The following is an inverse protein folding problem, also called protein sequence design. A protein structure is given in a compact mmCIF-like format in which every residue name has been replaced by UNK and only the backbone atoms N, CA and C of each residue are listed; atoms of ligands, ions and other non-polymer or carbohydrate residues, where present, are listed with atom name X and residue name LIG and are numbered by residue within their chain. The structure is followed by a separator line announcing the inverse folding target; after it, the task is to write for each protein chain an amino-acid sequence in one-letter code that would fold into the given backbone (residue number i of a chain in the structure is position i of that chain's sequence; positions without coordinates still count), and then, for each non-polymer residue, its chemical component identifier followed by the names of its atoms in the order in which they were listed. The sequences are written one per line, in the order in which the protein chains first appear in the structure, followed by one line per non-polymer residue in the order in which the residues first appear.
data_IF_289438201538
#
_entry.id   IF_289438201538
#
_cell.length_a   1.000
_cell.length_b   1.000
_cell.length_c   1.000
_cell.angle_alpha   90.00
_cell.angle_beta   90.00
_cell.angle_gamma   90.00
#
_symmetry.space_group_name_H-M   'P 1'
#
loop_
_entity.id
_entity.type
_entity.pdbx_description
1 polymer ?
#
# COMPACT_ATOMS: atom_id res chain seq x y z
N UNK A 1 32.49 27.33 1.31
CA UNK A 1 32.08 28.09 1.50
C UNK A 1 30.17 27.94 1.58
N UNK A 2 29.37 27.93 2.14
CA UNK A 2 27.73 27.56 2.42
C UNK A 2 27.44 28.79 2.17
N UNK A 3 26.77 29.11 0.48
CA UNK A 3 26.46 30.36 0.36
C UNK A 3 24.40 29.94 0.85
N UNK A 4 24.23 30.50 1.83
CA UNK A 4 23.04 30.32 2.57
C UNK A 4 21.58 31.74 1.44
N UNK A 5 21.63 30.94 0.12
CA UNK A 5 20.83 31.69 -1.05
C UNK A 5 19.34 31.33 -0.78
N UNK A 6 18.18 31.88 -0.67
CA UNK A 6 17.00 31.48 -0.84
C UNK A 6 16.75 30.37 -1.94
N UNK A 7 16.11 29.38 -1.53
CA UNK A 7 15.38 28.30 -2.68
C UNK A 7 15.30 29.53 -4.04
N UNK A 8 15.69 28.94 -4.95
CA UNK A 8 15.32 29.70 -6.15
C UNK A 8 13.70 28.76 -6.78
N UNK A 9 12.75 29.60 -7.11
CA UNK A 9 10.98 28.88 -7.56
C UNK A 9 10.92 29.38 -8.59
N UNK A 10 10.85 28.44 -9.76
CA UNK A 10 10.68 28.55 -11.17
C UNK A 10 8.95 27.87 -10.83
N UNK A 11 8.32 29.12 -11.92
CA UNK A 11 7.04 28.20 -12.00
C UNK A 11 6.96 28.16 -13.59
N UNK A 12 6.89 26.66 -14.35
CA UNK A 12 6.62 26.35 -15.08
C UNK A 12 5.25 26.00 -15.87
N UNK A 13 4.60 26.98 -16.42
CA UNK A 13 3.18 26.37 -17.61
C UNK A 13 3.84 25.15 -18.25
N UNK A 14 2.78 24.04 -18.85
CA UNK A 14 3.33 22.98 -19.37
C UNK A 14 1.64 23.39 -20.19
N UNK A 15 1.53 23.65 -21.33
CA UNK A 15 0.42 24.05 -22.19
C UNK A 15 -0.24 22.68 -22.57
N UNK A 16 -1.57 21.99 -22.34
CA UNK A 16 -2.44 21.40 -22.58
C UNK A 16 -1.74 20.12 -22.41
N UNK A 17 -1.60 19.58 -21.23
CA UNK A 17 -0.49 18.44 -20.78
C UNK A 17 -1.10 17.35 -21.06
N UNK A 18 0.02 16.36 -21.69
CA UNK A 18 -0.54 14.31 -21.75
C UNK A 18 -0.54 14.52 -19.91
N UNK A 19 -1.98 13.93 -19.76
CA UNK A 19 -2.17 13.25 -18.36
C UNK A 19 -1.28 11.91 -17.98
N UNK A 20 -0.84 11.56 -16.90
CA UNK A 20 -0.44 10.40 -16.85
C UNK A 20 -1.68 9.21 -16.47
N UNK A 21 -1.92 7.95 -16.44
CA UNK A 21 -2.43 7.06 -15.93
C UNK A 21 -1.94 6.11 -15.76
N UNK A 22 -2.60 4.76 -16.07
CA UNK A 22 -2.25 3.53 -15.54
C UNK A 22 -2.02 3.11 -17.31
N UNK A 23 -2.95 3.55 -18.44
CA UNK A 23 -3.38 3.34 -19.54
C UNK A 23 -1.98 4.01 -20.43
N UNK A 24 -2.14 6.00 -19.91
CA UNK A 24 -1.04 6.42 -20.94
C UNK A 24 0.00 7.04 -19.75
N UNK A 25 1.13 6.13 -19.04
CA UNK A 25 1.85 6.84 -18.59
C UNK A 25 2.94 7.92 -19.54
N UNK A 26 2.15 8.78 -19.41
CA UNK A 26 3.15 9.90 -20.18
C UNK A 26 3.96 10.30 -19.03
N UNK A 27 5.65 10.64 -19.12
CA UNK A 27 5.95 11.45 -18.45
C UNK A 27 6.93 12.34 -18.92
N UNK A 28 6.99 13.66 -18.40
CA UNK A 28 7.84 14.48 -18.50
C UNK A 28 9.32 14.65 -18.18
N UNK A 29 10.40 15.71 -18.71
CA UNK A 29 11.29 15.55 -17.95
C UNK A 29 11.43 16.98 -17.69
N UNK A 30 12.08 17.19 -16.65
CA UNK A 30 12.65 18.64 -16.42
C UNK A 30 13.94 18.59 -15.89
N UNK A 31 14.74 19.71 -17.03
CA UNK A 31 16.56 19.52 -16.58
C UNK A 31 16.53 21.03 -16.44
N UNK A 32 17.15 21.06 -15.01
CA UNK A 32 17.66 22.29 -13.84
C UNK A 32 19.09 22.73 -14.12
N UNK A 33 19.74 23.37 -14.97
CA UNK A 33 21.29 23.36 -15.10
C UNK A 33 21.38 24.62 -13.30
N UNK A 34 22.56 24.27 -13.54
CA UNK A 34 23.07 25.74 -12.68
C UNK A 34 24.33 26.81 -13.09
N UNK A 35 24.09 27.83 -13.64
CA UNK A 35 24.73 28.42 -14.96
C UNK A 35 25.66 29.60 -14.09
N UNK A 36 26.77 29.76 -14.15
CA UNK A 36 27.35 30.78 -13.44
C UNK A 36 28.46 31.42 -15.11
N UNK A 37 28.72 32.87 -14.90
CA UNK A 37 29.62 33.08 -16.07
C UNK A 37 29.10 32.50 -17.45
N UNK A 38 27.72 32.10 -17.83
CA UNK A 38 27.54 31.72 -18.94
C UNK A 38 28.05 30.14 -18.56
N UNK A 39 29.20 29.60 -18.05
CA UNK A 39 29.14 28.07 -18.01
C UNK A 39 28.09 26.98 -17.01
N UNK A 40 27.90 25.89 -17.61
CA UNK A 40 26.95 25.15 -16.71
C UNK A 40 28.10 24.67 -15.80
N UNK A 41 27.67 24.11 -14.74
CA UNK A 41 28.56 24.01 -13.74
C UNK A 41 27.64 22.70 -13.37
N UNK A 42 26.37 22.72 -13.50
CA UNK A 42 25.54 21.05 -12.78
C UNK A 42 24.33 21.04 -13.49
N UNK A 43 24.13 19.69 -13.93
CA UNK A 43 22.79 19.75 -14.62
C UNK A 43 21.87 18.60 -14.06
N UNK A 44 20.44 18.67 -13.55
CA UNK A 44 20.14 17.49 -12.77
C UNK A 44 18.91 17.68 -13.50
N UNK A 45 18.43 15.99 -13.81
CA UNK A 45 17.41 15.49 -14.41
C UNK A 45 16.13 15.05 -13.92
N UNK A 46 15.21 15.49 -13.68
CA UNK A 46 13.79 15.00 -12.82
C UNK A 46 13.03 14.50 -13.94
N UNK A 47 12.59 13.42 -13.72
CA UNK A 47 11.35 13.04 -14.49
C UNK A 47 9.94 13.09 -13.42
N UNK A 48 8.80 13.38 -14.21
CA UNK A 48 7.62 14.13 -13.56
C UNK A 48 6.14 13.54 -14.50
N UNK A 49 5.04 13.29 -13.63
CA UNK A 49 4.13 13.26 -14.67
C UNK A 49 3.07 14.16 -13.93
N UNK A 50 1.99 14.65 -14.79
CA UNK A 50 0.74 15.49 -14.67
C UNK A 50 -0.40 14.90 -14.37
N UNK A 51 -1.43 14.66 -13.48
CA UNK A 51 -2.27 14.02 -12.83
C UNK A 51 -3.16 15.10 -12.00
N UNK A 52 -4.35 14.39 -11.75
CA UNK A 52 -5.18 14.91 -10.83
C UNK A 52 -5.89 13.70 -9.64
N UNK A 53 -5.39 13.30 -8.49
CA UNK A 53 -5.99 12.38 -7.34
C UNK A 53 -6.75 12.87 -6.99
N UNK A 54 -8.13 12.28 -6.65
CA UNK A 54 -8.97 12.71 -5.57
C UNK A 54 -10.09 12.05 -5.18
N UNK A 55 -10.13 11.36 -3.79
CA UNK A 55 -10.76 10.73 -3.04
C UNK A 55 -12.43 11.37 -1.85
N UNK A 56 -13.04 11.17 -2.95
CA UNK A 56 -14.45 11.72 -2.44
C UNK A 56 -15.09 10.99 -1.84
N UNK A 57 -15.75 11.62 -0.60
CA UNK A 57 -16.71 10.84 0.36
C UNK A 57 -17.83 10.59 -0.57
N UNK A 58 -18.70 9.22 -0.24
CA UNK A 58 -19.57 8.61 -0.98
C UNK A 58 -19.43 8.09 -2.65
N UNK A 59 -18.32 8.63 -2.95
CA UNK A 59 -17.80 8.81 -4.68
C UNK A 59 -16.61 7.76 -4.64
N UNK A 60 -15.77 7.35 -4.06
CA UNK A 60 -14.75 7.22 -4.10
C UNK A 60 -13.88 7.56 -5.03
N UNK A 61 -12.65 6.64 -5.70
CA UNK A 61 -11.16 7.46 -5.81
C UNK A 61 -11.49 8.25 -7.31
N UNK A 62 -11.01 9.07 -8.20
CA UNK A 62 -10.93 9.65 -9.02
C UNK A 62 -9.31 10.03 -9.66
N UNK A 63 -9.18 9.26 -10.85
CA UNK A 63 -7.61 9.98 -11.33
C UNK A 63 -7.98 10.43 -12.72
N UNK A 64 -7.83 11.60 -12.85
CA UNK A 64 -8.03 13.15 -13.89
C UNK A 64 -9.42 13.03 -13.96
N UNK A 65 -10.10 13.50 -13.06
CA UNK A 65 -11.52 13.34 -12.88
C UNK A 65 -12.35 12.06 -13.23
N UNK A 66 -12.17 11.01 -13.64
CA UNK A 66 -12.68 9.85 -14.01
C UNK A 66 -12.80 8.63 -12.48
N UNK A 67 -13.93 8.45 -12.08
CA UNK A 67 -13.72 7.22 -11.36
C UNK A 67 -13.13 5.98 -11.73
N UNK A 68 -12.47 5.38 -10.29
CA UNK A 68 -11.53 4.32 -10.77
C UNK A 68 -12.21 3.20 -9.96
N UNK A 69 -12.07 2.10 -9.69
CA UNK A 69 -11.71 0.69 -9.34
C UNK A 69 -10.57 0.75 -9.13
N UNK A 70 -9.74 0.79 -8.04
CA UNK A 70 -7.89 -0.27 -7.93
C UNK A 70 -8.09 -1.53 -7.88
N UNK A 71 -7.16 -1.62 -9.11
CA UNK A 71 -7.22 -3.28 -9.30
C UNK A 71 -5.76 -3.60 -8.81
N UNK A 72 -4.95 -3.55 -7.40
CA UNK A 72 -3.73 -3.85 -6.78
C UNK A 72 -3.64 -5.20 -6.32
N UNK A 73 -2.39 -5.47 -6.25
CA UNK A 73 -1.45 -6.31 -5.20
C UNK A 73 -0.60 -5.90 -4.22
N UNK A 74 -0.47 -6.95 -3.41
CA UNK A 74 0.87 -6.42 -2.12
C UNK A 74 1.71 -7.29 -2.78
N UNK A 75 2.72 -6.43 -3.00
CA UNK A 75 4.47 -7.10 -3.22
C UNK A 75 5.16 -6.86 -2.33
N UNK A 76 5.84 -7.99 -1.42
CA UNK A 76 6.09 -8.23 -0.08
C UNK A 76 8.02 -8.06 -0.21
N UNK A 77 8.14 -7.44 -1.39
CA UNK A 77 9.68 -7.42 -1.47
C UNK A 77 10.48 -8.47 -1.50
N UNK A 78 9.77 -9.31 -2.90
CA UNK A 78 10.61 -10.73 -3.03
C UNK A 78 10.70 -10.90 -4.69
N UNK A 79 11.78 -11.46 -5.35
CA UNK A 79 11.41 -11.82 -6.06
C UNK A 79 12.20 -13.12 -6.51
N UNK A 80 11.63 -13.64 -5.87
CA UNK A 80 11.58 -15.50 -5.85
C UNK A 80 12.72 -16.06 -5.20
N UNK A 81 14.03 -16.46 -6.43
CA UNK A 81 15.29 -16.79 -6.03
C UNK A 81 16.48 -16.22 -5.90
N UNK A 82 16.12 -14.85 -6.06
CA UNK A 82 16.40 -13.38 -5.48
C UNK A 82 16.63 -12.97 -4.11
N UNK A 83 15.45 -13.57 -3.69
CA UNK A 83 14.93 -13.10 -2.27
C UNK A 83 14.87 -11.60 -2.86
N UNK A 84 14.98 -10.30 -1.56
CA UNK A 84 14.94 -9.51 -1.66
C UNK A 84 15.96 -8.48 -2.02
N UNK A 85 16.86 -9.12 -3.14
CA UNK A 85 17.91 -8.04 -3.80
C UNK A 85 17.14 -7.68 -4.84
N UNK A 86 17.66 -6.35 -5.25
CA UNK A 86 16.72 -5.45 -6.48
C UNK A 86 17.57 -5.89 -7.92
N UNK A 87 16.56 -6.23 -8.90
CA UNK A 87 17.12 -6.42 -9.68
C UNK A 87 15.69 -5.93 -11.01
N UNK A 88 16.06 -4.23 -11.74
CA UNK A 88 15.17 -4.02 -12.05
C UNK A 88 14.56 -4.83 -13.74
N UNK A 89 15.79 -6.03 -14.12
CA UNK A 89 15.13 -6.60 -15.08
C UNK A 89 13.71 -7.73 -14.53
N UNK A 90 13.97 -8.38 -13.51
CA UNK A 90 13.24 -9.26 -12.55
C UNK A 90 11.56 -8.60 -11.97
N UNK A 91 11.62 -7.07 -11.70
CA UNK A 91 10.96 -6.58 -11.05
C UNK A 91 10.13 -6.05 -12.32
N UNK A 92 10.47 -5.49 -13.54
CA UNK A 92 9.90 -5.54 -14.62
C UNK A 92 9.46 -6.63 -15.22
N UNK A 93 9.66 -8.00 -15.31
CA UNK A 93 8.97 -9.16 -15.45
C UNK A 93 7.82 -9.46 -14.28
N UNK A 94 8.07 -8.91 -13.28
CA UNK A 94 6.82 -9.73 -12.37
C UNK A 94 5.62 -7.97 -12.62
N UNK A 95 6.43 -7.20 -12.49
CA UNK A 95 4.90 -6.49 -12.87
C UNK A 95 4.45 -6.03 -14.51
N UNK A 96 5.13 -6.86 -15.74
CA UNK A 96 4.64 -7.06 -16.52
C UNK A 96 3.31 -8.39 -16.28
N UNK A 97 3.74 -9.27 -15.79
CA UNK A 97 2.70 -10.09 -15.34
C UNK A 97 1.65 -9.96 -14.98
N UNK A 98 2.03 -8.89 -13.81
CA UNK A 98 0.67 -8.15 -13.25
C UNK A 98 -0.09 -7.43 -14.26
N UNK A 99 0.44 -6.88 -14.54
CA UNK A 99 -0.08 -5.76 -16.02
C UNK A 99 -1.08 -6.73 -16.55
N UNK A 100 -0.61 -7.64 -17.31
CA UNK A 100 -1.06 -8.74 -18.57
C UNK A 100 -2.50 -9.13 -17.44
N UNK A 101 -2.29 -9.59 -16.50
CA UNK A 101 -3.56 -10.05 -15.12
C UNK A 101 -4.74 -8.94 -15.06
N UNK A 102 -4.21 -7.63 -15.23
CA UNK A 102 -5.09 -6.68 -15.23
C UNK A 102 -5.27 -5.81 -14.07
N UNK A 103 -3.82 -5.93 -13.40
CA UNK A 103 -3.43 -5.69 -12.20
C UNK A 103 -3.15 -3.37 -12.95
N UNK A 104 -3.46 -2.97 -11.90
CA UNK A 104 -3.10 -1.38 -12.44
C UNK A 104 -3.01 -0.21 -10.92
N UNK A 105 -2.54 -1.42 -9.91
CA UNK A 105 -1.91 -0.86 -8.64
C UNK A 105 -1.05 -1.63 -7.52
N UNK A 106 -0.57 -1.18 -7.07
CA UNK A 106 0.43 -1.93 -6.14
C UNK A 106 0.92 -1.33 -4.93
N UNK A 107 0.78 -2.19 -3.76
CA UNK A 107 0.97 -1.60 -2.04
C UNK A 107 2.56 -2.16 -2.05
N UNK A 108 3.44 -1.52 -1.26
CA UNK A 108 4.66 -2.05 -1.04
C UNK A 108 4.11 -2.68 0.11
N UNK A 109 4.59 -4.00 0.66
CA UNK A 109 4.22 -4.63 1.79
C UNK A 109 5.32 -4.81 2.21
N UNK A 110 5.71 -4.86 3.42
CA UNK A 110 5.34 -3.36 4.09
C UNK A 110 6.55 -2.86 5.25
N UNK A 111 6.72 -1.90 4.00
CA UNK A 111 8.51 -1.36 3.70
C UNK A 111 8.14 -0.11 2.56
N UNK A 112 9.56 0.49 2.67
CA UNK A 112 9.62 1.31 1.73
C UNK A 112 9.76 1.07 0.58
N UNK A 113 9.84 1.28 -0.53
CA UNK A 113 9.91 0.12 -2.03
C UNK A 113 11.80 0.90 -2.32
N UNK A 114 11.56 -0.26 -3.19
CA UNK A 114 13.25 -0.07 -4.01
C UNK A 114 12.47 1.09 -5.10
N UNK A 115 13.75 2.22 -5.17
CA UNK A 115 13.60 3.16 -6.16
C UNK A 115 13.36 2.85 -7.53
N UNK A 116 13.81 1.45 -7.98
CA UNK A 116 13.68 1.19 -9.39
C UNK A 116 12.40 0.57 -9.60
N UNK A 117 11.39 0.19 -8.10
CA UNK A 117 10.00 -0.51 -8.45
C UNK A 117 9.36 0.89 -8.60
N UNK A 118 9.44 1.85 -8.12
CA UNK A 118 8.04 3.42 -8.28
C UNK A 118 8.75 3.57 -9.66
N UNK A 119 10.03 3.71 -9.83
CA UNK A 119 10.75 3.90 -11.32
C UNK A 119 9.33 3.56 -12.62
N UNK A 120 9.59 2.25 -12.20
CA UNK A 120 9.04 0.84 -12.97
C UNK A 120 7.49 1.21 -12.61
N UNK A 121 7.00 1.64 -11.77
CA UNK A 121 5.53 2.01 -12.10
C UNK A 121 4.90 3.16 -12.56
N UNK A 122 5.94 4.11 -12.50
CA UNK A 122 5.78 5.31 -13.08
C UNK A 122 6.24 5.31 -14.93
N UNK A 123 6.94 4.32 -15.23
CA UNK A 123 6.87 4.38 -16.76
C UNK A 123 5.68 3.02 -17.19
N UNK A 124 5.32 1.82 -16.35
CA UNK A 124 4.98 1.09 -16.82
C UNK A 124 3.22 1.44 -16.64
N UNK A 125 2.93 2.29 -15.70
CA UNK A 125 1.70 3.10 -15.30
C UNK A 125 1.07 2.04 -14.57
N UNK A 126 1.19 1.88 -13.47
CA UNK A 126 0.88 1.48 -11.99
C UNK A 126 1.24 2.20 -11.06
N UNK A 127 -0.70 2.22 -10.68
CA UNK A 127 -0.46 3.44 -9.33
C UNK A 127 0.24 2.79 -8.08
N UNK A 128 1.15 3.49 -7.28
CA UNK A 128 1.45 2.55 -6.00
C UNK A 128 0.82 3.44 -4.61
N UNK A 129 1.01 2.70 -3.64
CA UNK A 129 0.95 2.76 -2.47
C UNK A 129 2.04 2.61 -1.54
N UNK A 130 3.18 3.63 -1.19
CA UNK A 130 4.10 3.18 -0.84
C UNK A 130 4.29 2.92 1.06
N UNK A 131 4.74 2.10 1.70
CA UNK A 131 3.76 1.73 2.87
C UNK A 131 5.21 2.08 3.36
N UNK A 132 5.38 2.71 4.90
CA UNK A 132 6.74 2.84 5.84
C UNK A 132 6.88 1.86 6.72
N UNK A 133 6.03 1.14 7.09
CA UNK A 133 5.97 -0.02 8.85
C UNK A 133 5.07 -0.67 8.53
N UNK A 134 5.71 -2.13 8.89
CA UNK A 134 4.59 -3.27 9.51
C UNK A 134 4.67 -3.52 11.07
N UNK A 135 4.93 -2.25 11.42
CA UNK A 135 5.11 -2.17 13.02
C UNK A 135 5.31 -1.16 13.67
N UNK A 136 4.91 -0.31 14.74
CA UNK A 136 4.88 0.83 15.45
C UNK A 136 6.14 0.54 16.61
N UNK A 137 5.90 1.42 17.49
CA UNK A 137 6.60 1.24 18.66
C UNK A 137 5.82 0.35 19.54
N UNK A 138 5.05 -0.81 19.40
CA UNK A 138 4.84 -1.43 19.89
C UNK A 138 5.23 -2.99 19.22
N UNK A 139 6.40 -3.90 19.70
CA UNK A 139 6.66 -4.67 19.18
C UNK A 139 5.71 -5.47 18.22
N UNK A 140 5.72 -6.07 17.22
CA UNK A 140 5.19 -7.59 16.19
C UNK A 140 6.02 -8.53 16.47
N UNK A 141 7.40 -8.21 16.24
CA UNK A 141 8.76 -9.61 16.22
C UNK A 141 9.37 -8.98 17.49
N UNK A 142 10.46 -9.65 18.14
CA UNK A 142 11.18 -9.37 18.65
C UNK A 142 12.55 -8.80 18.36
N UNK A 143 13.19 -8.80 16.91
CA UNK A 143 13.89 -7.83 16.43
C UNK A 143 13.26 -7.25 15.63
N UNK A 144 11.95 -6.36 15.63
CA UNK A 144 11.35 -5.22 15.04
C UNK A 144 11.76 -4.53 15.01
N UNK A 145 10.89 -3.47 14.26
CA UNK A 145 11.41 -1.59 14.13
C UNK A 145 10.76 -0.45 14.91
N UNK A 146 9.73 -1.71 16.06
CA UNK A 146 9.90 -0.91 17.28
C UNK A 146 11.23 -0.42 18.55
N UNK A 147 11.67 -0.91 17.56
CA UNK A 147 13.32 -0.84 18.77
C UNK A 147 14.09 0.34 18.16
N UNK A 148 13.65 0.98 16.86
CA UNK A 148 14.23 2.17 16.64
C UNK A 148 12.99 3.05 16.25
N UNK A 149 11.85 3.09 16.58
CA UNK A 149 10.51 3.61 16.29
C UNK A 149 10.53 5.01 16.86
N UNK A 150 10.62 5.45 18.42
CA UNK A 150 10.68 6.26 18.73
C UNK A 150 12.01 7.62 18.14
N UNK A 151 13.35 6.51 17.47
CA UNK A 151 14.38 7.79 17.20
C UNK A 151 14.31 7.85 15.56
N UNK A 152 13.74 6.81 15.21
CA UNK A 152 13.42 7.13 13.70
C UNK A 152 12.55 6.68 12.64
N UNK A 153 11.37 7.07 13.19
CA UNK A 153 9.75 7.04 12.73
C UNK A 153 9.92 7.91 12.14
N UNK A 154 9.94 9.47 12.45
CA UNK A 154 9.69 10.37 11.62
C UNK A 154 10.89 10.93 10.34
N UNK A 155 11.89 10.51 10.71
CA UNK A 155 13.21 10.89 9.16
C UNK A 155 12.91 9.61 8.49
N UNK A 156 12.58 8.36 8.68
CA UNK A 156 11.97 7.42 8.05
C UNK A 156 10.63 7.60 6.98
N UNK A 157 10.04 8.42 7.42
CA UNK A 157 8.76 8.72 6.91
C UNK A 157 9.11 9.67 6.27
N UNK A 158 9.83 10.85 6.47
CA UNK A 158 10.07 12.28 5.76
C UNK A 158 10.85 11.36 4.60
N UNK A 159 11.88 10.69 4.61
CA UNK A 159 12.46 9.98 3.46
C UNK A 159 11.80 9.56 2.37
N UNK A 160 10.40 8.40 2.97
CA UNK A 160 10.12 7.82 2.15
C UNK A 160 9.45 8.51 1.15
N UNK A 161 8.96 10.09 1.60
CA UNK A 161 7.77 10.93 1.27
C UNK A 161 8.71 12.28 0.13
N UNK A 162 9.74 12.31 0.80
CA UNK A 162 10.60 13.24 -0.12
C UNK A 162 11.11 12.50 -1.36
N UNK A 163 11.42 11.33 -1.27
CA UNK A 163 12.06 10.52 -1.91
C UNK A 163 10.91 10.23 -3.37
N UNK A 164 9.70 9.83 -2.96
CA UNK A 164 8.95 9.35 -3.93
C UNK A 164 7.67 10.44 -4.13
N UNK A 165 7.59 11.74 -3.39
CA UNK A 165 6.04 12.56 -3.92
C UNK A 165 6.53 12.95 -5.43
N UNK A 166 7.22 12.85 -6.00
CA UNK A 166 6.99 13.59 -7.19
C UNK A 166 7.04 12.15 -8.30
N UNK A 167 6.73 11.18 -7.80
CA UNK A 167 6.94 9.95 -8.50
C UNK A 167 4.61 10.12 -9.03
N UNK A 168 4.39 9.89 -10.49
CA UNK A 168 3.28 10.21 -10.68
C UNK A 168 2.24 9.10 -10.09
N UNK A 169 2.89 7.74 -10.39
CA UNK A 169 2.65 6.47 -9.51
C UNK A 169 1.94 7.18 -7.97
N UNK A 170 2.75 7.18 -7.61
CA UNK A 170 2.19 7.70 -6.02
C UNK A 170 1.18 8.25 -6.08
N UNK A 171 -0.19 7.52 -5.42
CA UNK A 171 -1.32 8.11 -5.56
C UNK A 171 -2.01 8.61 -4.03
N UNK A 172 -1.19 7.33 -2.60
CA UNK A 172 -1.23 7.70 -1.34
C UNK A 172 -0.33 7.32 -0.45
N UNK A 173 -0.04 7.51 0.30
CA UNK A 173 0.79 7.35 1.64
C UNK A 173 0.17 6.35 2.57
N UNK A 174 1.19 4.72 2.60
CA UNK A 174 0.19 4.08 4.38
C UNK A 174 1.14 4.00 4.89
N UNK A 175 1.44 4.09 6.55
CA UNK A 175 1.76 4.54 7.48
C UNK A 175 2.12 3.22 8.52
N UNK A 176 1.50 2.33 7.86
CA UNK A 176 1.88 1.02 8.54
C UNK A 176 0.85 -0.12 8.66
N UNK A 177 1.06 -1.05 9.24
CA UNK A 177 0.59 -2.11 8.40
C UNK A 177 -0.15 -3.42 10.03
N UNK A 178 -0.99 -3.53 9.87
CA UNK A 178 -1.70 -4.54 11.13
C UNK A 178 -0.65 -4.30 11.98
N UNK A 179 -0.32 -3.13 12.87
CA UNK A 179 0.00 -2.65 14.23
C UNK A 179 -0.20 -3.19 15.22
N UNK A 180 0.32 -3.34 15.88
CA UNK A 180 -0.08 -3.77 17.73
C UNK A 180 -0.79 -2.75 18.12
N UNK A 181 0.00 -1.47 17.98
CA UNK A 181 -0.93 -0.26 18.78
C UNK A 181 -1.96 -0.20 18.54
N UNK A 182 -2.81 -0.50 17.42
CA UNK A 182 -4.35 -0.65 16.97
C UNK A 182 -5.23 -0.90 17.92
N UNK A 183 -4.47 -1.77 18.71
CA UNK A 183 -4.99 -2.30 20.22
C UNK A 183 -4.90 -1.46 21.37
N UNK A 184 -4.10 0.17 21.09
CA UNK A 184 -3.95 0.44 22.99
C UNK A 184 -5.25 1.50 22.51
N UNK A 185 -5.72 2.37 23.97
CA UNK A 185 -6.87 3.27 23.75
C UNK A 185 -5.92 4.80 22.73
N UNK A 186 -4.60 4.85 23.31
CA UNK A 186 -3.92 6.16 22.22
C UNK A 186 -3.41 5.30 20.92
N UNK A 187 -3.40 4.66 20.71
CA UNK A 187 -3.13 4.24 19.62
C UNK A 187 -3.16 5.22 18.35
N UNK A 188 -4.08 5.80 18.24
CA UNK A 188 -4.52 7.31 17.35
C UNK A 188 -3.70 8.44 17.40
N UNK A 189 -3.08 8.67 18.16
CA UNK A 189 -1.99 9.73 18.68
C UNK A 189 -0.99 9.46 17.59
N UNK A 190 -0.15 8.28 17.71
CA UNK A 190 0.55 7.48 16.79
C UNK A 190 0.69 7.49 15.35
N UNK A 191 -1.05 7.02 14.85
CA UNK A 191 -1.53 6.94 13.52
C UNK A 191 -1.28 8.89 13.12
N UNK A 192 -1.67 9.75 14.06
CA UNK A 192 -2.15 11.01 13.66
C UNK A 192 -0.93 12.10 13.32
N UNK A 193 0.06 11.86 14.49
CA UNK A 193 1.66 12.22 14.13
C UNK A 193 2.32 11.49 13.05
N UNK A 194 2.41 10.62 12.77
CA UNK A 194 2.49 9.82 11.76
C UNK A 194 1.90 10.55 9.98
N UNK A 195 0.66 10.69 10.22
CA UNK A 195 -0.25 11.27 9.26
C UNK A 195 0.18 12.50 8.74
N UNK A 196 0.15 13.58 10.23
CA UNK A 196 0.82 14.84 9.76
C UNK A 196 2.24 15.12 9.51
N UNK A 197 2.99 13.57 9.47
CA UNK A 197 4.61 14.39 8.84
C UNK A 197 4.02 13.99 7.49
N UNK A 198 3.25 13.26 7.12
CA UNK A 198 2.89 12.71 5.57
C UNK A 198 2.64 14.29 5.12
N UNK A 199 1.37 14.63 5.49
CA UNK A 199 0.82 16.16 4.85
C UNK A 199 1.65 17.13 5.18
N UNK A 200 2.88 17.30 6.06
CA UNK A 200 3.88 18.10 5.96
C UNK A 200 4.67 18.08 5.17
N UNK A 201 4.99 17.23 4.36
CA UNK A 201 6.13 16.81 3.00
C UNK A 201 5.44 16.93 2.05
N UNK A 202 4.08 16.23 2.37
CA UNK A 202 3.39 16.09 0.73
C UNK A 202 1.84 16.44 1.23
N UNK A 203 0.92 17.60 1.24
CA UNK A 203 0.02 18.09 1.43
C UNK A 203 -1.13 17.34 0.60
N UNK A 204 -0.86 17.10 -1.00
CA UNK A 204 -1.44 16.98 -2.12
C UNK A 204 -1.88 15.65 -1.73
N UNK A 205 -1.58 14.44 -1.21
CA UNK A 205 -1.91 13.11 -0.65
C UNK A 205 -2.44 12.67 0.17
N UNK A 206 -3.59 11.81 0.22
CA UNK A 206 -3.82 11.23 1.66
C UNK A 206 -3.25 9.99 1.97
N UNK A 207 -3.47 10.01 3.32
CA UNK A 207 -2.84 8.65 4.33
C UNK A 207 -3.69 7.61 4.64
N UNK A 208 -3.42 6.43 4.45
CA UNK A 208 -3.65 5.20 5.39
C UNK A 208 -2.98 4.38 5.94
N UNK A 209 -3.56 3.50 6.89
CA UNK A 209 -2.58 2.24 7.40
C UNK A 209 -3.78 0.85 7.30
N UNK A 210 -3.12 -0.23 7.33
CA UNK A 210 -3.52 -1.62 6.36
C UNK A 210 -3.90 -1.92 8.37
N UNK A 211 -5.51 -2.19 8.35
CA UNK A 211 -5.73 -2.17 9.56
C UNK A 211 -6.72 -3.27 9.73
N UNK A 212 -6.31 -4.89 11.44
CA UNK A 212 -6.79 -6.00 10.96
C UNK A 212 -7.85 -5.44 12.15
N UNK A 213 -7.83 -4.96 12.61
CA UNK A 213 -8.79 -5.20 14.13
C UNK A 213 -9.80 -4.47 14.19
N UNK A 214 -10.89 -4.42 13.26
CA UNK A 214 -11.76 -4.13 13.05
C UNK A 214 -12.35 -3.12 14.32
N UNK A 215 -12.99 -4.27 15.02
CA UNK A 215 -13.93 -3.36 16.39
C UNK A 215 -12.90 -2.33 17.45
N UNK A 216 -11.45 -2.80 17.31
CA UNK A 216 -10.54 -1.66 18.16
C UNK A 216 -10.32 -0.48 17.60
N UNK A 217 -9.96 -0.36 16.38
CA UNK A 217 -10.10 0.55 15.41
C UNK A 217 -10.95 1.65 15.39
N UNK A 218 -12.19 1.13 14.89
CA UNK A 218 -13.56 2.10 15.44
C UNK A 218 -13.66 2.43 16.80
N UNK A 219 -13.66 1.77 17.60
CA UNK A 219 -13.84 2.20 19.30
C UNK A 219 -13.32 3.27 19.60
N UNK A 220 -11.62 2.96 19.20
CA UNK A 220 -10.88 3.72 19.59
C UNK A 220 -10.12 4.86 19.12
N UNK A 221 -10.95 5.02 17.70
CA UNK A 221 -10.78 6.46 17.55
C UNK A 221 -10.00 6.52 15.84
N UNK A 222 -8.79 5.38 15.85
CA UNK A 222 -7.69 5.35 15.31
C UNK A 222 -8.07 5.08 13.75
N UNK A 223 -8.81 4.80 13.12
CA UNK A 223 -9.49 4.50 11.89
C UNK A 223 -10.69 5.98 12.08
N UNK A 224 -11.08 6.72 12.51
CA UNK A 224 -11.47 7.85 12.58
C UNK A 224 -10.51 9.14 12.18
N UNK A 225 -8.94 8.68 12.65
CA UNK A 225 -7.72 9.84 12.50
C UNK A 225 -7.53 10.09 11.28
N UNK A 226 -7.47 8.51 10.43
CA UNK A 226 -7.19 8.36 8.96
C UNK A 226 -7.53 9.34 7.51
N UNK A 227 -6.70 9.96 6.52
CA UNK A 227 -7.83 10.53 6.10
C UNK A 227 -8.62 9.31 5.54
N UNK A 228 -7.65 8.25 5.04
CA UNK A 228 -8.38 6.85 4.19
C UNK A 228 -8.34 5.61 5.03
N UNK A 229 -9.16 5.51 6.72
CA UNK A 229 -9.33 3.84 6.69
C UNK A 229 -9.32 2.98 5.53
N UNK A 230 -8.37 2.27 5.89
CA UNK A 230 -8.17 1.00 5.06
C UNK A 230 -7.83 -0.44 5.82
N UNK A 231 -8.75 -1.40 5.34
CA UNK A 231 -8.94 -3.18 6.15
C UNK A 231 -8.24 -3.69 5.72
N UNK A 232 -7.47 -4.92 5.96
CA UNK A 232 -7.50 -6.21 5.51
C UNK A 232 -8.38 -7.16 6.15
N UNK A 233 -9.04 -8.47 5.09
CA UNK A 233 -9.86 -9.20 5.37
C UNK A 233 -10.61 -9.24 6.20
N UNK A 234 -11.37 -7.88 5.56
CA UNK A 234 -12.63 -7.50 6.54
C UNK A 234 -13.55 -6.90 5.88
N UNK A 235 -13.62 -7.98 4.45
CA UNK A 235 -14.74 -7.48 3.35
C UNK A 235 -15.94 -7.18 3.26
N UNK A 236 -16.39 -8.51 4.64
CA UNK A 236 -17.80 -8.68 4.79
C UNK A 236 -18.04 -6.98 6.04
N UNK A 237 -16.96 -6.35 6.63
CA UNK A 237 -17.40 -5.85 7.36
C UNK A 237 -17.24 -3.87 6.81
N UNK A 238 -16.65 -3.85 5.58
CA UNK A 238 -17.16 -2.60 4.95
C UNK A 238 -18.40 -1.87 4.85
N UNK A 239 -19.88 -2.42 4.91
CA UNK A 239 -20.96 -1.34 5.20
C UNK A 239 -20.91 -0.74 6.75
N UNK A 240 -20.25 -1.73 7.07
CA UNK A 240 -20.62 -1.27 8.81
C UNK A 240 -19.10 -0.42 9.12
N UNK A 241 -18.08 -0.59 8.69
CA UNK A 241 -17.38 0.42 8.81
C UNK A 241 -17.72 1.82 8.07
N UNK A 242 -17.98 2.12 6.71
CA UNK A 242 -18.77 2.68 5.98
C UNK A 242 -19.42 3.58 6.82
N UNK A 243 -20.26 2.88 7.90
CA UNK A 243 -21.61 3.64 8.45
C UNK A 243 -21.11 4.24 10.03
N UNK A 244 -20.03 3.90 10.39
CA UNK A 244 -19.13 4.14 11.89
C UNK A 244 -18.61 5.59 11.53
N UNK A 245 -17.70 5.09 10.45
CA UNK A 245 -16.26 6.16 10.13
C UNK A 245 -16.93 7.45 9.48
N UNK A 246 -16.30 8.73 9.81
CA UNK A 246 -16.68 9.78 9.31
C UNK A 246 -16.54 10.00 7.87
N UNK A 247 -15.50 9.19 7.32
CA UNK A 247 -14.93 10.09 5.99
C UNK A 247 -15.66 9.68 5.30
N UNK A 248 -16.93 8.78 5.07
CA UNK A 248 -17.59 8.24 4.52
C UNK A 248 -16.93 7.44 3.17
N UNK A 249 -15.58 6.99 3.17
CA UNK A 249 -15.24 6.13 2.41
C UNK A 249 -13.95 5.04 2.68
N UNK A 250 -14.01 4.14 2.65
CA UNK A 250 -12.94 2.86 2.96
C UNK A 250 -11.87 2.49 1.81
N UNK A 251 -11.07 1.86 1.90
CA UNK A 251 -10.17 0.97 1.03
C UNK A 251 -10.14 -0.20 1.87
N UNK A 252 -10.24 -1.44 1.07
CA UNK A 252 -9.37 -2.99 1.26
C UNK A 252 -7.90 -2.97 0.76
N UNK A 253 -6.86 -2.90 1.60
CA UNK A 253 -5.72 -2.83 1.70
C UNK A 253 -5.21 -4.02 1.24
N UNK A 254 -5.72 -5.25 1.58
CA UNK A 254 -5.22 -6.70 1.71
C UNK A 254 -6.80 -7.09 1.66
N UNK A 255 -7.45 -7.08 0.43
CA UNK A 255 -8.68 -8.29 0.53
C UNK A 255 -8.96 -9.93 0.87
N UNK A 256 -7.55 -10.39 0.01
CA UNK A 256 -7.47 -12.13 0.21
C UNK A 256 -6.49 -11.72 0.37
N UNK A 257 -6.25 -13.14 1.02
CA UNK A 257 -4.93 -14.06 1.12
C UNK A 257 -5.18 -14.84 -0.32
N UNK A 258 -4.74 -14.70 -1.22
CA UNK A 258 -4.48 -16.24 -2.41
C UNK A 258 -3.07 -16.61 -2.05
N UNK A 259 -3.46 -17.83 -1.84
CA UNK A 259 -2.18 -17.79 -1.39
C UNK A 259 -1.85 -19.59 -2.23
N UNK A 260 -2.55 -19.86 -3.26
CA UNK A 260 -2.18 -20.70 -4.65
C UNK A 260 -1.15 -20.47 -5.19
N UNK A 261 -0.32 -21.42 -4.97
CA UNK A 261 0.90 -21.51 -5.93
C UNK A 261 0.71 -22.11 -7.18
N UNK A 262 1.80 -23.03 -7.96
CA UNK A 262 1.41 -23.89 -9.24
C UNK A 262 1.68 -25.18 -8.38
N UNK A 263 0.43 -25.82 -8.93
CA UNK A 263 0.74 -27.31 -8.32
C UNK A 263 -1.27 -27.55 -8.91
N UNK A 264 -1.33 -28.88 -8.18
CA UNK A 264 -2.85 -28.77 -8.34
C UNK A 264 -3.84 -28.12 -7.33
N UNK A 265 -5.06 -28.11 -8.16
CA UNK A 265 -5.93 -27.34 -7.14
C UNK A 265 -6.99 -28.05 -7.46
N UNK A 266 -7.97 -27.89 -6.09
CA UNK A 266 -8.99 -28.15 -5.62
C UNK A 266 -10.21 -26.98 -5.23
N UNK A 267 -10.62 -27.18 -6.44
CA UNK A 267 -12.15 -25.78 -7.09
C UNK A 267 -13.48 -26.00 -6.92
N UNK A 268 -14.43 -25.38 -6.12
CA UNK A 268 -14.09 -24.12 -5.33
C UNK A 268 -14.11 -24.61 -3.87
N UNK A 269 -12.96 -23.54 -3.00
CA UNK A 269 -12.65 -23.81 -1.78
C UNK A 269 -13.95 -24.46 -0.84
N UNK A 270 -13.91 -24.84 0.41
CA UNK A 270 -14.74 -25.35 1.11
C UNK A 270 -14.99 -24.44 2.01
N UNK A 271 -16.15 -23.92 2.46
CA UNK A 271 -16.17 -23.01 4.13
C UNK A 271 -15.83 -23.90 4.75
N UNK A 272 -15.57 -24.47 6.59
CA UNK A 272 -16.20 -24.81 7.87
C UNK A 272 -17.28 -25.34 7.49
N UNK A 273 -17.63 -26.89 7.57
CA UNK A 273 -18.66 -27.35 7.55
C UNK A 273 -19.49 -26.80 8.81
N UNK A 274 -19.77 -26.26 9.41
CA UNK A 274 -20.50 -25.41 10.74
C UNK A 274 -20.54 -24.07 10.24
N UNK A 275 -19.54 -23.57 9.68
CA UNK A 275 -20.00 -21.88 9.53
C UNK A 275 -18.91 -21.20 10.13
N UNK A 276 -18.32 -21.83 11.55
CA UNK A 276 -18.04 -21.44 12.54
C UNK A 276 -16.11 -20.94 12.31
N UNK A 277 -16.50 -19.61 13.25
CA UNK A 277 -14.77 -19.07 12.71
C UNK A 277 -14.54 -19.16 14.00
N UNK A 278 -13.61 -19.17 14.90
CA UNK A 278 -12.71 -19.88 15.95
C UNK A 278 -12.63 -18.37 16.57
N UNK A 279 -12.91 -18.33 17.59
CA UNK A 279 -12.64 -17.29 18.45
C UNK A 279 -11.41 -16.19 18.97
N UNK A 280 -10.75 -17.66 19.34
CA UNK A 280 -9.04 -16.99 19.02
C UNK A 280 -8.03 -17.84 17.73
N UNK A 281 -8.56 -17.43 16.42
CA UNK A 281 -8.10 -17.73 15.18
C UNK A 281 -6.42 -17.83 15.20
N UNK A 282 -5.58 -16.75 15.73
CA UNK A 282 -4.61 -16.75 16.17
C UNK A 282 -4.08 -18.27 16.56
N UNK A 283 -4.71 -18.49 17.65
CA UNK A 283 -4.39 -20.06 18.41
C UNK A 283 -4.51 -21.18 17.75
N UNK A 284 -5.14 -21.03 16.67
CA UNK A 284 -4.90 -22.42 15.89
C UNK A 284 -3.41 -22.70 14.94
N UNK A 285 -3.15 -23.90 15.17
CA UNK A 285 -2.26 -24.39 13.89
C UNK A 285 -2.54 -24.50 13.18
N UNK A 286 -1.53 -24.69 11.52
CA UNK A 286 -2.34 -24.33 10.31
C UNK A 286 -3.12 -25.61 9.94
N UNK A 287 -2.68 -26.88 10.57
CA UNK A 287 -3.36 -28.54 10.23
C UNK A 287 -4.24 -28.16 11.57
N UNK A 288 -4.52 -27.89 12.53
CA UNK A 288 -6.24 -27.36 13.23
C UNK A 288 -7.09 -26.77 12.84
N UNK A 289 -6.43 -25.27 11.55
CA UNK A 289 -7.74 -24.57 10.69
C UNK A 289 -8.13 -25.12 9.52
N UNK A 290 -7.90 -26.45 9.16
CA UNK A 290 -8.12 -27.39 7.64
C UNK A 290 -9.09 -28.41 8.48
N UNK A 291 -10.05 -28.82 7.97
CA UNK A 291 -10.94 -29.69 7.85
C UNK A 291 -10.31 -31.10 7.13
N UNK A 292 -10.67 -32.23 8.27
CA UNK A 292 -9.75 -33.31 8.43
C UNK A 292 -10.17 -34.05 6.84
N UNK A 293 -11.11 -33.88 6.00
CA UNK A 293 -11.50 -34.76 4.77
C UNK A 293 -11.45 -33.84 3.70
N UNK A 294 -10.44 -32.72 4.11
CA UNK A 294 -10.04 -31.74 2.57
C UNK A 294 -8.80 -32.70 1.96
N UNK A 295 -9.18 -32.75 0.88
CA UNK A 295 -8.20 -33.48 -0.27
C UNK A 295 -7.37 -32.15 -0.45
N UNK A 296 -6.05 -31.65 0.00
CA UNK A 296 -5.65 -30.31 -0.03
C UNK A 296 -5.03 -30.51 -1.01
N UNK A 297 -4.82 -29.52 -2.13
CA UNK A 297 -3.44 -28.80 -3.40
C UNK A 297 -2.36 -27.96 -1.89
N UNK A 298 -1.47 -27.42 -2.99
CA UNK A 298 -0.36 -27.04 -1.81
C UNK A 298 -1.33 -25.73 -1.17
N UNK A 299 -2.38 -25.37 -1.95
CA UNK A 299 -2.97 -23.96 -1.85
C UNK A 299 -3.69 -24.11 0.13
N UNK A 300 -4.28 -25.55 -0.25
CA UNK A 300 -5.06 -26.07 1.00
C UNK A 300 -4.42 -26.00 2.09
N UNK A 301 -2.84 -26.79 2.07
CA UNK A 301 -1.96 -27.26 3.04
C UNK A 301 -2.02 -26.47 4.06
N UNK A 302 -1.21 -25.31 3.94
CA UNK A 302 -0.91 -23.94 5.08
C UNK A 302 -1.48 -22.94 4.98
N UNK A 303 -2.26 -22.57 3.79
CA UNK A 303 -3.39 -21.10 4.12
C UNK A 303 -4.33 -21.30 3.23
N UNK A 304 -4.96 -21.86 3.20
CA UNK A 304 -6.14 -21.99 2.55
C UNK A 304 -7.12 -21.93 3.71
N UNK A 305 -7.07 -21.89 4.86
CA UNK A 305 -7.68 -21.32 6.03
C UNK A 305 -8.57 -20.37 5.75
N UNK A 306 -8.08 -19.59 5.52
CA UNK A 306 -8.38 -18.09 4.96
C UNK A 306 -10.32 -18.08 3.80
N UNK A 307 -9.75 -19.33 2.92
CA UNK A 307 -10.96 -19.61 2.69
C UNK A 307 -12.04 -20.78 3.09
N UNK A 308 -11.73 -21.05 4.18
CA UNK A 308 -12.39 -21.84 4.94
C UNK A 308 -13.14 -20.84 6.00
N UNK A 309 -13.12 -19.79 6.10
CA UNK A 309 -13.60 -18.71 6.93
C UNK A 309 -14.70 -17.66 6.39
N UNK A 310 -15.56 -18.12 7.26
CA UNK A 310 -16.83 -16.91 6.72
C UNK A 310 -16.52 -15.62 6.77
N UNK A 311 -15.74 -15.01 7.12
CA UNK A 311 -14.99 -13.66 7.58
C UNK A 311 -14.08 -13.20 6.09
N UNK A 312 -13.30 -14.55 5.38
CA UNK A 312 -12.73 -14.29 3.91
C UNK A 312 -13.45 -14.71 2.95
N UNK A 313 -13.61 -14.09 2.26
CA UNK A 313 -15.37 -14.55 1.47
C UNK A 313 -14.47 -15.18 0.39
N UNK A 314 -13.24 -15.91 0.22
CA UNK A 314 -13.11 -16.34 -1.12
C UNK A 314 -11.85 -17.32 -0.77
N UNK A 315 -11.79 -18.84 -1.69
CA UNK A 315 -10.93 -19.49 -2.41
C UNK A 315 -10.47 -18.52 -3.37
N UNK A 316 -8.93 -19.05 -3.90
CA UNK A 316 -8.40 -18.52 -4.96
C UNK A 316 -9.25 -18.10 -6.32
N UNK A 317 -10.27 -19.25 -6.81
CA UNK A 317 -10.91 -19.12 -7.51
C UNK A 317 -12.43 -18.02 -7.57
N UNK A 318 -12.43 -17.49 -6.40
CA UNK A 318 -13.83 -16.77 -6.18
C UNK A 318 -12.71 -15.06 -6.25
N UNK A 319 -11.86 -15.14 -6.29
CA UNK A 319 -10.92 -13.94 -6.02
C UNK A 319 -10.72 -12.84 -7.67
N UNK A 320 -10.78 -13.84 -8.43
CA UNK A 320 -11.17 -13.13 -9.76
C UNK A 320 -12.18 -13.23 -10.08
#
# INVERSE_FOLDING_TARGET
MCISGSPAIHNLIVPSPKLWSPENPVLYRAETAVIRDGEILDIVDNRFGIRTVEWIADRGFFLNGQRRIIRGVCLHHDLGPLGAAINRTAIHHQLKMLKDMGCDAIRTSHNMPAEELVELCDEMGFMIMPEAFDEWEVAKCENGYHRYFNDWAEKDVINMVRHFRNSPSVIMWSIGNEVPTQWTPDGYKVASMLQDICHREDPGRVVTCGMDQFAAVVNNGLGARLAIPAFNYKTRRYNEAYSKLPQNIILGSETASTVSSRGVYHLPGQALSDGSVPDDFNALSGAQRMHPDQQSSSYDNEYCWWSNIPDVDFAADEAY
#
